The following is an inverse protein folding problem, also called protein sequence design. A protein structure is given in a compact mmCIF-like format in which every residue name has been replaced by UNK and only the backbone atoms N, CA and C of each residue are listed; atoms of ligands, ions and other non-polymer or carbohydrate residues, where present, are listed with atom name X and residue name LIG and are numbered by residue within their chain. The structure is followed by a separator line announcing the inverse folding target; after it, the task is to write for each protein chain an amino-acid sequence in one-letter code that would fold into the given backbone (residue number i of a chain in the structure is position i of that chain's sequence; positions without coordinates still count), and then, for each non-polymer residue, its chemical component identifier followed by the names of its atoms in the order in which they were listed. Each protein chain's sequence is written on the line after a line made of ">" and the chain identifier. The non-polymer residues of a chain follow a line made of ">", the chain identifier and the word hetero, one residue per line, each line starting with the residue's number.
data_IF_443354720740
#
_entry.id   IF_443354720740
#
_cell.length_a   1.000
_cell.length_b   1.000
_cell.length_c   1.000
_cell.angle_alpha   90.00
_cell.angle_beta   90.00
_cell.angle_gamma   90.00
#
_symmetry.space_group_name_H-M   'P 1'
#
loop_
_entity.id
_entity.type
_entity.pdbx_description
1 polymer ?
#
# COMPACT_ATOMS: atom_id res chain seq x y z
N UNK A 1 -18.30 -3.15 0.38
CA UNK A 1 -16.90 -2.35 0.00
C UNK A 1 -16.55 -1.29 1.29
N UNK A 2 -17.43 -0.97 1.29
CA UNK A 2 -17.42 0.08 2.76
C UNK A 2 -18.06 -0.39 3.76
N UNK A 3 -18.59 -0.99 4.08
CA UNK A 3 -19.68 -1.48 5.21
C UNK A 3 -18.97 -1.76 6.43
N UNK A 4 -18.30 -1.48 6.61
CA UNK A 4 -17.41 -2.00 7.88
C UNK A 4 -16.37 -0.86 8.43
N UNK A 5 -16.54 -0.02 7.77
CA UNK A 5 -15.96 1.63 8.13
C UNK A 5 -17.00 2.80 8.12
N UNK A 6 -17.51 2.97 9.47
CA UNK A 6 -18.32 3.87 9.92
C UNK A 6 -18.13 5.10 9.35
N UNK A 7 -18.62 5.82 7.84
CA UNK A 7 -17.71 7.05 7.45
C UNK A 7 -18.38 8.03 8.32
N UNK A 8 -19.33 8.01 8.79
CA UNK A 8 -20.14 8.95 9.60
C UNK A 8 -19.19 9.73 10.50
N UNK A 9 -18.51 8.95 11.22
CA UNK A 9 -17.74 8.55 12.61
C UNK A 9 -15.94 9.46 11.98
N UNK A 10 -16.00 9.53 11.12
CA UNK A 10 -14.60 10.13 10.33
C UNK A 10 -14.44 11.44 10.23
N UNK A 11 -13.25 12.29 11.06
CA UNK A 11 -13.27 13.19 10.35
C UNK A 11 -13.25 13.33 9.41
N UNK A 12 -13.67 14.73 9.23
CA UNK A 12 -13.36 15.36 7.17
C UNK A 12 -13.23 16.56 7.17
N UNK A 13 -12.17 17.00 5.89
CA UNK A 13 -11.55 16.00 5.41
C UNK A 13 -10.44 15.04 5.92
N UNK A 14 -10.46 13.46 5.19
CA UNK A 14 -9.33 12.90 5.61
C UNK A 14 -9.32 11.93 4.40
N UNK A 15 -8.16 10.99 4.55
CA UNK A 15 -8.26 10.13 3.43
C UNK A 15 -7.87 8.36 4.15
N UNK A 16 -8.89 7.50 3.42
CA UNK A 16 -9.34 6.37 4.19
C UNK A 16 -8.45 5.21 3.27
N UNK A 17 -7.25 4.60 4.42
CA UNK A 17 -7.00 3.01 2.96
C UNK A 17 -7.35 2.10 3.77
N UNK A 18 -8.30 1.31 3.16
CA UNK A 18 -8.55 -0.02 3.41
C UNK A 18 -7.38 -0.83 3.62
N UNK A 19 -6.81 -1.72 4.25
CA UNK A 19 -5.56 -2.36 4.43
C UNK A 19 -6.42 -3.80 3.88
N UNK A 20 -7.71 -4.59 3.40
CA UNK A 20 -8.42 -5.24 3.08
C UNK A 20 -8.18 -5.11 1.67
N UNK A 21 -8.35 -4.35 0.92
CA UNK A 21 -8.14 -3.65 -0.47
C UNK A 21 -6.67 -3.76 -0.82
N UNK A 22 -6.00 -2.96 0.33
CA UNK A 22 -4.74 -2.71 -0.07
C UNK A 22 -3.48 -4.37 -0.36
N UNK A 23 -4.09 -5.07 0.71
CA UNK A 23 -3.69 -6.56 0.79
C UNK A 23 -3.86 -7.07 -0.92
N UNK A 24 -5.09 -6.99 -0.91
CA UNK A 24 -5.59 -7.77 -2.58
C UNK A 24 -4.35 -7.61 -3.29
N UNK A 25 -4.30 -6.05 -3.44
CA UNK A 25 -3.28 -5.02 -4.55
C UNK A 25 -1.89 -5.81 -4.57
N UNK A 26 -1.70 -6.03 -3.20
CA UNK A 26 -0.30 -6.52 -2.86
C UNK A 26 0.04 -7.53 -3.30
N UNK A 27 -0.93 -8.27 -3.08
CA UNK A 27 -1.10 -9.85 -3.39
C UNK A 27 -0.76 -10.37 -5.13
N UNK A 28 -1.59 -9.29 -5.75
CA UNK A 28 -1.69 -9.27 -6.99
C UNK A 28 -0.12 -8.69 -7.49
N UNK A 29 0.76 -7.45 -7.25
CA UNK A 29 2.29 -7.44 -7.42
C UNK A 29 2.72 -8.89 -6.82
N UNK A 30 2.84 -9.12 -5.94
CA UNK A 30 3.73 -10.34 -5.88
C UNK A 30 3.14 -11.60 -6.68
N UNK A 31 2.02 -11.69 -7.01
CA UNK A 31 2.13 -12.76 -8.12
C UNK A 31 2.94 -12.35 -9.86
N UNK A 32 2.79 -11.54 -9.63
CA UNK A 32 3.54 -10.29 -10.76
C UNK A 32 4.88 -10.78 -10.62
N UNK A 33 5.27 -10.44 -9.75
CA UNK A 33 7.22 -10.64 -9.26
C UNK A 33 7.74 -11.98 -9.46
N UNK A 34 6.28 -13.11 -8.84
CA UNK A 34 6.74 -14.31 -8.92
C UNK A 34 7.16 -15.16 -10.57
N UNK A 35 5.60 -14.65 -10.96
CA UNK A 35 5.47 -15.04 -12.23
C UNK A 35 6.42 -14.54 -13.19
N UNK A 36 6.97 -12.99 -13.19
CA UNK A 36 8.04 -12.76 -14.25
C UNK A 36 9.58 -12.83 -13.88
N UNK A 37 9.66 -13.27 -12.41
CA UNK A 37 11.17 -12.90 -11.97
C UNK A 37 12.28 -11.30 -11.40
N UNK A 38 10.84 -10.49 -11.95
CA UNK A 38 11.32 -9.20 -11.56
C UNK A 38 11.21 -9.03 -9.70
N UNK A 39 11.57 -7.99 -9.35
CA UNK A 39 11.44 -7.01 -8.44
C UNK A 39 10.65 -5.85 -8.49
N UNK A 40 9.63 -5.64 -7.75
CA UNK A 40 8.63 -4.73 -7.24
C UNK A 40 9.10 -3.93 -6.43
N UNK A 41 9.21 -2.17 -6.06
CA UNK A 41 9.71 -1.44 -4.93
C UNK A 41 8.19 -0.50 -5.07
N UNK A 42 8.63 -0.22 -3.89
CA UNK A 42 7.73 0.93 -3.15
C UNK A 42 7.87 2.23 -3.61
N UNK A 43 7.60 3.42 -5.01
CA UNK A 43 7.70 4.44 -5.09
C UNK A 43 7.27 5.14 -4.35
N UNK A 44 8.07 5.93 -3.07
CA UNK A 44 7.71 6.89 -1.80
C UNK A 44 6.81 8.30 -2.44
N UNK A 45 7.23 8.70 -3.70
CA UNK A 45 6.83 9.84 -4.76
C UNK A 45 5.38 9.86 -4.66
N UNK A 46 4.38 8.62 -4.49
CA UNK A 46 3.80 8.52 -4.78
C UNK A 46 2.48 8.12 -3.92
N UNK A 47 3.40 7.79 -2.78
CA UNK A 47 2.27 6.38 -1.42
C UNK A 47 3.72 6.97 -0.49
N UNK A 48 3.30 7.49 0.54
CA UNK A 48 4.28 7.28 1.72
C UNK A 48 3.60 7.32 3.05
N UNK A 49 2.22 7.11 2.89
CA UNK A 49 1.45 6.50 4.28
C UNK A 49 2.13 5.44 5.54
N UNK A 50 3.45 5.90 6.41
CA UNK A 50 4.52 5.22 6.96
C UNK A 50 3.48 4.08 7.62
N UNK A 51 2.54 4.33 8.02
CA UNK A 51 1.35 3.23 9.30
C UNK A 51 1.55 1.99 8.30
N UNK A 52 1.07 2.14 7.02
CA UNK A 52 1.28 1.03 6.07
C UNK A 52 2.43 0.34 5.80
N UNK A 53 3.52 0.56 5.73
CA UNK A 53 4.48 0.00 5.79
C UNK A 53 5.25 -1.12 5.94
N UNK A 54 4.64 -1.77 6.98
CA UNK A 54 4.70 -2.67 7.48
C UNK A 54 3.97 -4.15 6.76
N UNK A 55 2.42 -3.49 5.86
CA UNK A 55 2.23 -4.46 5.63
C UNK A 55 2.66 -4.39 4.16
N UNK A 56 2.91 -3.29 3.52
CA UNK A 56 3.92 -3.57 1.92
C UNK A 56 5.04 -4.19 2.57
N UNK A 57 5.48 -3.93 3.04
CA UNK A 57 6.82 -4.70 3.42
C UNK A 57 7.05 -6.35 3.27
N UNK A 58 5.90 -6.70 3.60
CA UNK A 58 5.78 -8.19 3.46
C UNK A 58 5.72 -8.75 1.78
N UNK A 59 5.16 -7.59 1.33
CA UNK A 59 4.95 -8.29 -0.17
C UNK A 59 5.98 -7.57 -1.51
N UNK A 60 6.47 -6.62 -1.53
CA UNK A 60 7.34 -5.81 -2.38
C UNK A 60 9.12 -5.60 -1.71
N UNK A 61 9.37 -5.72 -2.64
CA UNK A 61 11.33 -5.91 -2.22
C UNK A 61 11.77 -4.85 -1.87
N UNK A 62 11.08 -3.53 -1.82
CA UNK A 62 12.37 -2.53 -1.27
C UNK A 62 11.53 -1.05 -1.51
N UNK A 63 11.73 0.00 -1.50
CA UNK A 63 11.83 1.35 -2.19
C UNK A 63 12.28 2.44 -2.91
N UNK A 64 11.35 3.42 -3.64
CA UNK A 64 12.56 3.91 -4.36
C UNK A 64 12.15 5.28 -3.85
N UNK A 65 12.71 6.48 -3.21
CA UNK A 65 12.74 7.78 -3.42
C UNK A 65 13.58 8.78 -3.89
N UNK A 66 13.09 9.62 -4.39
CA UNK A 66 13.63 11.06 -4.75
C UNK A 66 13.99 12.19 -4.12
N UNK A 67 13.89 11.75 -2.85
CA UNK A 67 14.63 12.67 -1.61
C UNK A 67 14.80 12.31 -0.94
N UNK A 68 15.71 12.93 0.36
CA UNK A 68 16.96 12.63 1.57
C UNK A 68 15.76 12.08 2.50
N UNK A 69 14.92 13.20 2.74
CA UNK A 69 14.15 12.20 3.35
C UNK A 69 12.51 11.67 3.45
#
# INVERSE_FOLDING_TARGET
>A
MLKDIDIDKLPSPCYIVDERLLKKNLEVLDYVQKESGANIILATKAFSMFSTFPLIGKYLKGVTSSSLF
#
